data_IF_228192941515
#
_entry.id   IF_228192941515
#
_cell.length_a   1.000
_cell.length_b   1.000
_cell.length_c   1.000
_cell.angle_alpha   90.00
_cell.angle_beta   90.00
_cell.angle_gamma   90.00
#
_symmetry.space_group_name_H-M   'P 1'
#
loop_
_entity.id
_entity.type
_entity.pdbx_description
1 polymer ?
#
# COMPACT_ATOMS: atom_id res chain seq x y z
N UNK A 1 22.27 14.41 -9.09
CA UNK A 1 22.88 13.12 -9.12
C UNK A 1 23.81 13.05 -7.77
N UNK A 2 23.68 13.69 -6.82
CA UNK A 2 24.51 13.59 -5.70
C UNK A 2 23.14 12.89 -4.42
N UNK A 3 22.26 12.77 -4.79
CA UNK A 3 20.74 12.89 -4.36
C UNK A 3 20.71 11.03 -4.43
N UNK A 4 21.16 10.97 -5.55
CA UNK A 4 21.16 9.20 -6.29
C UNK A 4 22.04 8.52 -5.94
N UNK A 5 23.54 9.03 -5.61
CA UNK A 5 24.57 8.52 -4.88
C UNK A 5 24.35 7.83 -3.35
N UNK A 6 23.57 9.12 -3.06
CA UNK A 6 22.89 8.80 -1.09
C UNK A 6 22.11 7.79 -0.84
N UNK A 7 20.96 8.00 -1.57
CA UNK A 7 19.61 7.04 -1.66
C UNK A 7 19.48 5.85 -2.78
N UNK A 8 20.32 5.54 -3.61
CA UNK A 8 19.44 4.78 -4.55
C UNK A 8 18.77 4.72 -5.71
N UNK A 9 18.85 3.87 -7.05
CA UNK A 9 17.87 4.80 -8.35
C UNK A 9 17.37 3.08 -8.22
N UNK A 10 16.24 3.29 -8.71
CA UNK A 10 14.87 2.18 -8.70
C UNK A 10 14.70 1.87 -10.34
N UNK A 11 14.53 1.34 -11.21
CA UNK A 11 13.54 0.90 -12.38
C UNK A 11 12.45 0.87 -12.01
N UNK A 12 12.02 1.81 -12.13
CA UNK A 12 10.27 1.92 -12.12
C UNK A 12 9.41 1.96 -13.44
N UNK A 13 8.19 1.37 -13.42
CA UNK A 13 7.12 1.93 -14.49
C UNK A 13 6.03 2.25 -13.30
N UNK A 14 5.09 2.93 -14.17
CA UNK A 14 3.76 2.60 -14.14
C UNK A 14 2.67 2.24 -14.96
N UNK A 15 1.86 1.37 -14.70
CA UNK A 15 1.07 0.47 -15.14
C UNK A 15 -0.43 1.10 -14.93
N UNK A 16 -1.49 0.89 -16.13
CA UNK A 16 -3.03 1.36 -15.49
C UNK A 16 -3.91 0.51 -16.10
N UNK A 17 -4.08 -0.01 -15.67
CA UNK A 17 -5.43 -1.33 -15.55
C UNK A 17 -6.89 -1.05 -15.38
N UNK A 18 -7.24 -0.90 -16.78
CA UNK A 18 -9.12 -0.78 -16.53
C UNK A 18 -9.69 -1.32 -17.31
N UNK A 19 -10.93 -1.56 -17.05
CA UNK A 19 -12.25 -2.55 -18.09
C UNK A 19 -12.62 -1.40 -19.10
N UNK A 20 -11.97 0.15 -18.94
CA UNK A 20 -12.21 1.10 -19.54
C UNK A 20 -10.91 2.13 -20.14
N UNK A 21 -10.92 1.74 -21.56
CA UNK A 21 -9.80 2.49 -22.37
C UNK A 21 -9.42 4.02 -22.19
N UNK A 22 -10.78 5.14 -21.63
CA UNK A 22 -11.00 6.32 -21.35
C UNK A 22 -10.20 6.68 -19.82
N UNK A 23 -10.74 5.62 -19.26
CA UNK A 23 -10.19 5.73 -17.72
C UNK A 23 -8.93 5.21 -17.53
N UNK A 24 -8.31 4.39 -17.96
CA UNK A 24 -6.80 4.26 -18.04
C UNK A 24 -6.04 5.05 -18.40
N UNK A 25 -6.38 6.19 -20.05
CA UNK A 25 -5.92 7.08 -20.40
C UNK A 25 -6.01 8.17 -19.64
N UNK A 26 -7.02 8.39 -18.71
CA UNK A 26 -7.23 9.74 -18.21
C UNK A 26 -6.19 9.15 -16.63
N UNK A 27 -6.19 8.37 -16.28
CA UNK A 27 -5.35 8.06 -14.74
C UNK A 27 -3.87 8.17 -15.41
N UNK A 28 -3.16 7.73 -16.51
CA UNK A 28 -1.97 7.50 -17.07
C UNK A 28 -1.82 9.23 -17.41
N UNK A 29 -2.83 9.94 -17.71
CA UNK A 29 -2.48 11.36 -18.24
C UNK A 29 -2.70 12.29 -16.89
N UNK A 30 -3.40 11.76 -15.66
CA UNK A 30 -3.28 12.68 -14.81
C UNK A 30 -1.76 12.21 -14.02
N UNK A 31 -1.32 11.29 -13.60
CA UNK A 31 -0.02 9.96 -13.34
C UNK A 31 0.86 11.13 -14.13
N UNK A 32 1.11 11.11 -15.21
CA UNK A 32 2.36 11.98 -15.67
C UNK A 32 2.01 13.52 -15.45
N UNK A 33 0.68 13.99 -15.58
CA UNK A 33 1.10 15.42 -15.05
C UNK A 33 1.17 15.67 -14.07
N UNK A 34 1.05 15.00 -12.44
CA UNK A 34 1.63 15.19 -11.88
C UNK A 34 3.24 14.39 -11.05
N UNK A 35 3.59 13.52 -12.28
CA UNK A 35 5.13 13.82 -11.55
C UNK A 35 5.85 14.42 -12.37
N UNK A 36 5.42 15.31 -13.52
CA UNK A 36 6.12 16.67 -13.97
C UNK A 36 6.44 17.30 -12.72
N UNK A 37 7.70 17.52 -12.17
CA UNK A 37 7.71 18.87 -11.67
C UNK A 37 8.11 20.07 -11.89
N UNK A 38 8.23 21.19 -11.42
CA UNK A 38 8.13 22.30 -11.86
C UNK A 38 9.46 22.75 -12.66
N UNK A 39 10.47 21.94 -12.52
CA UNK A 39 11.89 22.26 -12.98
C UNK A 39 12.45 20.72 -13.77
N UNK A 40 11.13 20.09 -14.19
CA UNK A 40 11.51 18.89 -15.15
C UNK A 40 11.54 19.68 -16.01
N UNK A 41 13.00 19.25 -17.14
CA UNK A 41 13.36 19.63 -18.08
C UNK A 41 12.59 19.00 -19.21
N UNK A 42 12.65 19.26 -20.60
CA UNK A 42 12.01 18.68 -21.71
C UNK A 42 12.50 17.00 -21.80
N UNK A 43 11.76 16.31 -20.58
CA UNK A 43 11.82 15.03 -20.54
C UNK A 43 10.65 14.42 -21.27
N UNK A 44 11.03 14.25 -22.95
CA UNK A 44 9.99 13.25 -23.26
C UNK A 44 9.41 11.88 -22.93
N UNK A 45 8.77 11.32 -22.34
CA UNK A 45 7.70 10.54 -21.62
C UNK A 45 6.38 10.59 -22.87
N UNK A 46 5.95 9.14 -23.12
CA UNK A 46 5.18 8.89 -23.58
C UNK A 46 4.14 8.10 -22.79
N UNK A 47 3.41 8.14 -23.26
CA UNK A 47 2.43 6.91 -22.94
C UNK A 47 1.90 5.93 -23.87
N UNK A 48 2.25 4.90 -23.57
CA UNK A 48 1.65 3.44 -24.33
C UNK A 48 0.40 2.97 -24.17
N UNK A 49 -0.61 2.81 -24.79
CA UNK A 49 -1.88 1.81 -24.71
C UNK A 49 -2.28 1.05 -25.40
N UNK A 50 -2.62 -0.09 -25.22
CA UNK A 50 -3.52 -1.31 -25.82
C UNK A 50 -4.70 -1.26 -25.47
N UNK A 51 -5.70 -1.05 -26.69
CA UNK A 51 -7.37 -0.89 -26.54
C UNK A 51 -7.70 -2.86 -26.93
N UNK A 52 -8.62 -2.60 -27.24
CA UNK A 52 -9.44 -4.11 -26.80
C UNK A 52 -9.34 -4.64 -28.16
N UNK A 53 -9.07 -4.15 -29.23
CA UNK A 53 -8.31 -4.70 -30.60
C UNK A 53 -7.30 -5.54 -30.36
N UNK A 54 -6.27 -5.19 -29.15
CA UNK A 54 -5.13 -5.64 -28.77
C UNK A 54 -5.00 -6.72 -28.03
N UNK A 55 -6.09 -7.69 -27.82
CA UNK A 55 -6.38 -8.82 -27.00
C UNK A 55 -5.39 -9.43 -26.42
N UNK A 56 -4.66 -10.22 -28.01
CA UNK A 56 -2.94 -11.66 -27.68
C UNK A 56 -2.37 -10.63 -26.63
N UNK A 57 -2.22 -9.02 -27.37
CA UNK A 57 -1.35 -8.74 -26.19
C UNK A 57 -1.51 -8.09 -25.18
N UNK A 58 -2.87 -7.69 -24.90
CA UNK A 58 -3.11 -7.22 -23.28
C UNK A 58 -2.99 -8.68 -22.42
N UNK A 59 -3.67 -10.12 -22.90
CA UNK A 59 -3.22 -11.17 -22.10
C UNK A 59 -1.59 -11.19 -21.72
N UNK A 60 -1.10 -11.38 -22.66
CA UNK A 60 0.56 -11.09 -22.16
C UNK A 60 1.28 -9.82 -21.14
N UNK A 61 0.33 -8.64 -21.99
CA UNK A 61 1.09 -7.33 -20.86
C UNK A 61 0.78 -7.80 -19.32
N UNK A 62 -0.39 -8.08 -19.10
CA UNK A 62 -1.38 -8.62 -17.99
C UNK A 62 -0.48 -9.83 -17.15
N UNK A 63 -0.10 -10.45 -17.93
CA UNK A 63 0.72 -11.67 -17.53
C UNK A 63 2.27 -11.51 -16.53
N UNK A 64 3.01 -10.26 -17.54
CA UNK A 64 3.90 -9.62 -17.00
C UNK A 64 3.11 -8.52 -15.50
N UNK A 65 2.64 -7.68 -15.32
CA UNK A 65 2.12 -6.93 -14.86
C UNK A 65 2.06 -7.43 -13.55
N UNK A 66 1.61 -8.96 -13.63
CA UNK A 66 0.48 -9.51 -12.64
C UNK A 66 2.31 -10.77 -12.21
N UNK A 67 2.93 -10.50 -12.48
CA UNK A 67 3.92 -11.42 -11.76
C UNK A 67 4.95 -10.26 -11.48
N UNK A 68 4.76 -9.26 -11.78
CA UNK A 68 5.65 -7.62 -11.16
C UNK A 68 7.25 -8.14 -12.04
N UNK A 69 6.76 -8.42 -13.56
CA UNK A 69 8.06 -7.94 -14.15
C UNK A 69 7.31 -7.37 -15.23
N UNK A 70 8.80 -6.31 -15.58
CA UNK A 70 8.48 -5.19 -16.86
C UNK A 70 8.40 -5.74 -17.97
N UNK A 71 7.57 -5.68 -19.04
CA UNK A 71 7.54 -6.24 -20.51
C UNK A 71 8.63 -5.76 -20.95
N UNK A 72 9.13 -6.55 -21.93
CA UNK A 72 10.03 -5.95 -23.39
C UNK A 72 9.28 -6.06 -24.44
N UNK A 73 9.61 -4.71 -24.81
CA UNK A 73 8.96 -4.46 -26.17
C UNK A 73 10.49 -4.31 -27.38
N UNK A 74 9.85 -4.61 -28.65
CA UNK A 74 11.06 -4.37 -29.67
C UNK A 74 10.98 -2.96 -30.28
N UNK A 75 11.49 -2.76 -30.10
CA UNK A 75 12.10 -1.73 -30.68
C UNK A 75 12.65 -1.97 -31.52
N UNK A 76 12.20 -1.83 -33.29
CA UNK A 76 13.05 -1.95 -34.67
C UNK A 76 13.67 -0.93 -35.47
N UNK A 77 14.50 -0.64 -35.37
CA UNK A 77 15.16 0.53 -36.29
C UNK A 77 15.68 -0.24 -37.87
N UNK A 78 15.65 0.26 -38.76
CA UNK A 78 16.27 -0.19 -40.28
C UNK A 78 17.61 -0.94 -39.74
N UNK A 79 18.23 -1.00 -39.28
CA UNK A 79 19.62 -1.56 -38.47
C UNK A 79 19.85 -2.55 -37.19
N UNK A 80 19.06 -2.30 -36.45
CA UNK A 80 19.32 -3.03 -35.04
C UNK A 80 17.54 -3.52 -34.17
N UNK A 81 17.73 -4.34 -34.01
CA UNK A 81 16.49 -4.73 -32.48
C UNK A 81 16.95 -4.69 -31.67
N UNK A 82 16.24 -3.44 -30.84
CA UNK A 82 16.23 -3.10 -29.15
C UNK A 82 15.43 -3.46 -28.62
N UNK A 83 15.71 -4.23 -27.50
CA UNK A 83 14.68 -4.55 -26.11
C UNK A 83 14.28 -3.42 -25.53
N UNK A 84 13.25 -2.83 -25.61
CA UNK A 84 13.25 -1.94 -24.62
C UNK A 84 12.19 -1.98 -23.46
N UNK A 85 11.80 -1.69 -22.35
CA UNK A 85 11.58 -1.47 -21.13
C UNK A 85 10.78 -0.06 -21.53
N UNK A 86 9.01 -0.28 -20.38
CA UNK A 86 8.70 0.99 -20.16
C UNK A 86 9.15 1.52 -18.78
N UNK A 87 10.34 1.37 -18.29
CA UNK A 87 10.82 1.50 -17.14
C UNK A 87 11.66 2.90 -17.16
N UNK A 88 11.51 3.59 -16.31
CA UNK A 88 12.57 4.98 -15.68
C UNK A 88 13.17 4.76 -14.66
N UNK A 89 14.42 5.54 -14.26
CA UNK A 89 14.80 5.78 -13.21
C UNK A 89 14.74 6.54 -12.32
N UNK A 90 14.23 6.30 -11.44
CA UNK A 90 13.72 7.30 -9.82
C UNK A 90 14.91 7.28 -8.89
N UNK A 91 14.52 8.09 -8.23
CA UNK A 91 15.13 8.41 -6.56
C UNK A 91 14.28 7.55 -5.92
N UNK A 92 15.42 6.96 -4.41
CA UNK A 92 14.44 6.70 -3.28
C UNK A 92 13.55 7.76 -2.87
N UNK A 93 13.81 9.14 -2.72
CA UNK A 93 12.91 9.99 -2.92
C UNK A 93 11.78 10.07 -3.75
N UNK A 94 11.84 10.00 -4.81
CA UNK A 94 10.45 10.09 -6.00
C UNK A 94 9.86 9.15 -5.73
N UNK A 95 10.44 7.71 -5.64
CA UNK A 95 9.69 6.21 -5.36
C UNK A 95 8.41 6.33 -3.92
N UNK A 96 9.81 6.76 -2.91
CA UNK A 96 8.47 6.94 -1.56
C UNK A 96 7.47 8.11 -1.45
N UNK A 97 7.58 8.89 -2.67
CA UNK A 97 6.06 9.61 -3.09
C UNK A 97 5.27 9.35 -3.46
N UNK A 98 5.64 8.67 -4.53
CA UNK A 98 4.59 7.42 -5.12
C UNK A 98 3.88 6.44 -4.82
N UNK A 99 4.70 5.83 -3.87
CA UNK A 99 4.28 4.85 -2.95
C UNK A 99 3.56 5.02 -1.84
N UNK A 100 3.66 6.70 -1.44
CA UNK A 100 2.77 7.01 -0.56
C UNK A 100 0.96 6.82 -0.75
N UNK A 101 0.77 5.93 0.97
CA UNK A 101 -1.01 5.74 0.88
C UNK A 101 -1.58 6.39 1.36
N UNK A 102 -2.60 6.92 0.62
CA UNK A 102 -3.88 7.58 1.06
C UNK A 102 -3.96 8.32 2.44
N UNK A 103 -3.90 8.98 2.92
CA UNK A 103 -4.01 9.75 4.29
C UNK A 103 -5.52 9.88 4.66
N UNK A 104 -6.64 9.91 3.78
CA UNK A 104 -7.94 10.47 3.60
C UNK A 104 -8.70 9.18 2.90
N UNK A 105 -9.82 9.81 3.31
CA UNK A 105 -10.54 8.34 2.61
C UNK A 105 -10.66 8.80 1.32
N UNK A 106 -11.30 8.81 -0.12
CA UNK A 106 -11.37 9.15 -1.30
C UNK A 106 -12.33 8.22 -1.76
N UNK A 107 -13.23 8.79 -2.94
CA UNK A 107 -14.40 7.73 -3.13
C UNK A 107 -14.03 6.46 -3.75
N UNK A 108 -14.63 5.41 -3.29
CA UNK A 108 -14.09 3.84 -3.83
C UNK A 108 -13.16 2.97 -3.00
N UNK A 109 -11.99 4.32 -1.62
CA UNK A 109 -10.99 3.62 -1.54
C UNK A 109 -11.52 4.43 0.03
N UNK A 110 -11.97 3.53 0.89
CA UNK A 110 -12.03 4.10 2.62
C UNK A 110 -10.43 4.13 3.39
N UNK A 111 -10.38 4.92 3.70
CA UNK A 111 -9.31 5.30 4.84
C UNK A 111 -9.79 4.99 6.14
N UNK A 112 -10.14 3.71 7.27
CA UNK A 112 -10.06 4.01 7.96
C UNK A 112 -8.57 3.47 9.07
N UNK A 113 -8.80 4.89 10.01
CA UNK A 113 -7.70 4.63 11.00
C UNK A 113 -8.63 3.91 12.37
N UNK A 114 -7.15 2.64 12.41
CA UNK A 114 -7.15 1.79 13.18
C UNK A 114 -6.20 2.40 14.55
N UNK A 115 -7.11 2.01 15.76
CA UNK A 115 -6.48 2.25 16.90
C UNK A 115 -4.85 1.96 16.93
N UNK A 116 -3.96 2.49 17.96
CA UNK A 116 -2.89 1.99 17.81
C UNK A 116 -2.21 1.52 18.74
N UNK A 117 -2.76 -0.27 18.57
CA UNK A 117 -2.37 -1.05 19.67
C UNK A 117 -2.12 -1.99 18.99
N UNK A 118 -1.08 -2.94 20.04
CA UNK A 118 -0.02 -3.65 20.53
C UNK A 118 -0.54 -4.94 20.03
N UNK A 119 -0.02 -5.67 19.04
CA UNK A 119 -0.24 -6.99 18.22
C UNK A 119 0.34 -8.31 19.46
N UNK A 120 1.11 -7.94 20.63
CA UNK A 120 1.42 -8.46 21.66
C UNK A 120 0.74 -8.07 23.21
N UNK A 121 0.23 -9.22 23.67
CA UNK A 121 -0.12 -8.93 25.06
C UNK A 121 1.28 -8.73 26.34
N UNK A 122 1.47 -7.91 26.56
CA UNK A 122 2.56 -8.18 27.93
C UNK A 122 2.34 -8.05 29.67
N UNK A 123 2.49 -9.32 29.69
CA UNK A 123 1.92 -9.83 31.41
C UNK A 123 3.65 -9.59 31.92
N UNK A 124 3.43 -8.07 33.03
CA UNK A 124 4.48 -8.08 34.13
C UNK A 124 4.72 -8.21 34.86
N UNK A 125 3.59 -10.09 35.20
CA UNK A 125 3.54 -10.76 36.53
C UNK A 125 4.51 -12.29 36.21
N UNK A 126 5.30 -12.59 37.25
CA UNK A 126 6.00 -13.91 36.60
C UNK A 126 5.26 -15.12 37.25
N UNK A 127 4.21 -14.71 38.33
CA UNK A 127 3.95 -15.85 38.99
C UNK A 127 3.13 -16.96 38.17
N UNK A 128 4.07 -18.12 38.58
CA UNK A 128 3.31 -19.45 37.88
C UNK A 128 1.41 -19.92 37.84
N UNK A 129 0.79 -18.96 39.36
CA UNK A 129 -0.26 -19.58 39.39
C UNK A 129 -1.73 -18.46 39.58
N UNK A 130 -1.71 -18.25 38.21
CA UNK A 130 -2.26 -17.03 37.90
C UNK A 130 -3.82 -17.93 37.47
N UNK A 131 -4.60 -16.64 38.34
CA UNK A 131 -6.49 -16.89 38.32
C UNK A 131 -6.51 -15.22 37.03
N UNK A 132 -6.61 -15.96 36.10
CA UNK A 132 -6.74 -15.40 34.83
C UNK A 132 -8.46 -15.28 34.18
N UNK A 133 -8.81 -14.29 34.48
CA UNK A 133 -10.41 -13.73 33.73
C UNK A 133 -9.96 -13.88 32.22
N UNK A 134 -10.33 -14.35 30.86
CA UNK A 134 -9.93 -14.00 29.59
C UNK A 134 -11.45 -13.05 29.06
N UNK A 135 -10.67 -11.99 28.74
CA UNK A 135 -11.83 -10.99 27.98
C UNK A 135 -12.21 -10.88 26.73
N UNK A 136 -11.44 -11.86 25.71
CA UNK A 136 -11.32 -12.09 24.07
C UNK A 136 -10.11 -11.58 23.43
N UNK A 137 -10.00 -11.79 22.42
CA UNK A 137 -8.78 -11.60 21.53
C UNK A 137 -8.36 -10.23 21.40
N UNK A 138 -7.56 -9.87 21.07
CA UNK A 138 -6.84 -8.39 20.05
C UNK A 138 -7.69 -8.23 18.67
N UNK A 139 -8.39 -7.64 18.44
CA UNK A 139 -8.74 -7.12 17.00
C UNK A 139 -7.77 -6.20 16.41
N UNK A 140 -7.34 -6.39 15.42
CA UNK A 140 -6.47 -5.33 14.67
C UNK A 140 -6.79 -5.71 13.46
N UNK A 141 -6.84 -4.39 12.71
CA UNK A 141 -6.63 -4.29 11.18
C UNK A 141 -7.96 -4.46 10.54
N UNK A 142 -9.19 -4.86 11.31
CA UNK A 142 -10.42 -5.31 10.78
C UNK A 142 -10.82 -6.90 11.27
N UNK A 143 -9.78 -7.78 11.93
CA UNK A 143 -9.66 -9.06 12.29
C UNK A 143 -9.63 -9.63 13.31
N UNK A 144 -10.36 -10.26 14.06
CA UNK A 144 -9.53 -11.28 15.03
C UNK A 144 -8.30 -11.78 15.17
N UNK A 145 -7.65 -11.55 16.29
CA UNK A 145 -6.47 -12.47 15.80
C UNK A 145 -6.32 -13.42 17.34
N UNK A 146 -5.46 -14.29 16.74
CA UNK A 146 -5.63 -15.72 17.76
C UNK A 146 -4.78 -15.42 19.57
N UNK A 147 -4.23 -13.78 19.63
CA UNK A 147 -3.55 -13.67 20.50
C UNK A 147 -4.32 -13.23 21.69
N UNK A 148 -4.90 -13.97 22.66
CA UNK A 148 -5.92 -13.95 23.76
C UNK A 148 -5.54 -12.87 25.16
N UNK A 149 -5.95 -11.72 25.24
CA UNK A 149 -6.18 -11.08 26.49
C UNK A 149 -6.80 -11.50 27.71
N UNK A 150 -6.11 -11.72 28.46
CA UNK A 150 -6.38 -12.11 29.96
C UNK A 150 -6.17 -10.91 31.12
N UNK A 151 -6.92 -10.80 31.66
CA UNK A 151 -6.66 -9.87 32.88
C UNK A 151 -6.05 -10.72 34.27
N UNK A 152 -5.62 -10.39 35.13
CA UNK A 152 -5.11 -10.87 36.74
C UNK A 152 -6.11 -10.36 37.90
N UNK A 153 -6.74 -11.88 37.62
CA UNK A 153 -8.17 -11.50 38.86
C UNK A 153 -7.59 -10.54 39.91
N UNK A 154 -6.58 -11.05 40.65
CA UNK A 154 -5.88 -10.24 41.52
C UNK A 154 -5.17 -9.33 41.58
N UNK A 155 -5.59 -8.55 40.44
CA UNK A 155 -4.90 -7.12 40.19
C UNK A 155 -6.20 -6.26 39.59
N UNK A 156 -7.04 -7.42 39.64
CA UNK A 156 -8.77 -6.32 39.83
C UNK A 156 -9.38 -6.23 41.08
N UNK A 157 -8.84 -6.65 41.79
CA UNK A 157 -8.65 -6.06 43.05
C UNK A 157 -8.09 -4.89 43.90
N UNK A 158 -7.48 -3.90 43.16
CA UNK A 158 -6.90 -2.82 42.65
C UNK A 158 -7.88 -1.96 42.36
N UNK A 159 -7.52 -0.72 42.12
CA UNK A 159 -8.72 0.38 41.40
C UNK A 159 -8.72 0.39 40.04
N UNK A 160 -9.91 -0.25 39.78
CA UNK A 160 -10.57 -0.09 38.16
C UNK A 160 -10.66 1.23 37.65
N UNK A 161 -10.67 1.71 36.87
CA UNK A 161 -11.14 2.95 35.58
C UNK A 161 -11.71 2.62 34.77
N UNK A 162 -13.13 2.49 34.21
CA UNK A 162 -13.84 2.08 33.03
C UNK A 162 -14.36 3.29 32.97
N UNK A 163 -14.02 3.86 31.09
CA UNK A 163 -14.44 4.67 30.59
C UNK A 163 -15.11 4.47 29.41
N UNK A 164 -16.00 5.47 28.61
CA UNK A 164 -16.42 5.14 27.92
C UNK A 164 -17.72 6.15 27.13
N UNK A 165 -17.56 6.35 25.72
CA UNK A 165 -18.95 7.38 25.46
C UNK A 165 -20.03 7.01 25.89
N UNK A 166 -21.40 7.66 25.97
CA UNK A 166 -22.93 7.22 26.31
C UNK A 166 -23.25 6.45 25.35
N UNK A 167 -23.83 5.06 26.06
CA UNK A 167 -24.35 4.13 24.97
C UNK A 167 -22.98 2.81 24.86
N UNK A 168 -22.25 3.48 25.19
CA UNK A 168 -20.79 1.68 24.98
C UNK A 168 -21.22 1.09 26.05
N UNK A 169 -22.04 0.68 26.88
CA UNK A 169 -22.59 -0.30 27.52
C UNK A 169 -21.97 -0.52 28.78
N UNK A 170 -21.12 0.43 29.21
CA UNK A 170 -20.14 0.75 30.64
C UNK A 170 -20.73 0.54 31.72
N UNK A 171 -21.64 0.66 32.04
CA UNK A 171 -22.60 0.53 33.20
C UNK A 171 -23.05 -0.85 33.13
N UNK A 172 -22.88 -1.77 32.19
CA UNK A 172 -23.20 -3.64 32.17
C UNK A 172 -22.36 -4.22 31.88
N UNK A 173 -21.03 -3.20 32.53
CA UNK A 173 -19.40 -3.85 33.16
C UNK A 173 -19.23 -4.15 34.62
#
# INVERSE_FOLDING_TARGET
LDECESLGMWECAAYFLSNSQETAEMAAGTYKALMKGSKSGVETSAINYWGRQDKEKLSILRDYITNFIHPVFAYTTEQNYLPVTASSLLSSNELAIQMGLPRKSVCGFPVIEHAEFGKEVVSYSKKTNRRELRLGNIFTMGTETNTAVNLDINSLTMHTFITGSTGSGKSNT
#
